data_IF_870327712209
#
_entry.id   IF_870327712209
#
_cell.length_a   1.000
_cell.length_b   1.000
_cell.length_c   1.000
_cell.angle_alpha   90.00
_cell.angle_beta   90.00
_cell.angle_gamma   90.00
#
_symmetry.space_group_name_H-M   'P 1'
#
loop_
_entity.id
_entity.type
_entity.pdbx_description
1 polymer ?
#
# COMPACT_ATOMS: atom_id res chain seq x y z
N UNK A 1 -22.98 28.48 -28.21
CA UNK A 1 -23.03 27.39 -27.27
C UNK A 1 -22.20 25.95 -27.58
N UNK A 2 -22.90 25.32 -28.85
CA UNK A 2 -21.87 23.88 -29.24
C UNK A 2 -20.64 23.70 -29.09
N UNK A 3 -19.51 24.83 -29.05
CA UNK A 3 -18.47 25.21 -29.50
C UNK A 3 -18.08 25.30 -28.09
N UNK A 4 -18.30 25.38 -27.50
CA UNK A 4 -18.02 25.74 -26.18
C UNK A 4 -17.66 25.04 -25.38
N UNK A 5 -19.12 23.55 -25.28
CA UNK A 5 -19.24 22.39 -25.53
C UNK A 5 -18.10 20.96 -25.62
N UNK A 6 -17.93 21.77 -27.24
CA UNK A 6 -16.89 20.90 -27.57
C UNK A 6 -15.05 20.74 -26.94
N UNK A 7 -15.36 21.89 -26.61
CA UNK A 7 -13.98 22.44 -25.95
C UNK A 7 -13.53 21.80 -24.61
N UNK A 8 -15.05 22.03 -24.06
CA UNK A 8 -15.22 21.20 -22.55
C UNK A 8 -15.00 19.74 -22.63
N UNK A 9 -15.11 19.10 -23.44
CA UNK A 9 -15.19 17.53 -23.27
C UNK A 9 -13.89 17.23 -23.99
N UNK A 10 -13.21 18.18 -24.86
CA UNK A 10 -12.02 17.98 -25.16
C UNK A 10 -10.75 17.78 -23.93
N UNK A 11 -11.17 18.65 -23.54
CA UNK A 11 -10.06 19.23 -22.10
C UNK A 11 -10.30 18.09 -20.75
N UNK A 12 -11.52 17.84 -20.77
CA UNK A 12 -11.90 16.51 -20.23
C UNK A 12 -11.20 15.08 -20.20
N UNK A 13 -11.83 14.71 -21.75
CA UNK A 13 -10.17 13.94 -22.34
C UNK A 13 -9.25 13.77 -22.01
N UNK A 14 -8.41 14.75 -22.25
CA UNK A 14 -7.19 14.41 -22.00
C UNK A 14 -6.26 14.43 -20.38
N UNK A 15 -7.01 14.92 -19.34
CA UNK A 15 -7.19 14.81 -18.07
C UNK A 15 -7.12 13.12 -17.64
N UNK A 16 -8.18 12.85 -18.29
CA UNK A 16 -8.12 10.77 -17.88
C UNK A 16 -7.26 10.52 -18.10
N UNK A 17 -6.43 10.88 -19.33
CA UNK A 17 -5.20 9.82 -19.91
C UNK A 17 -3.80 10.03 -18.99
N UNK A 18 -3.87 10.85 -18.10
CA UNK A 18 -2.52 11.44 -17.48
C UNK A 18 -2.98 11.20 -15.77
N UNK A 19 -4.23 10.72 -15.35
CA UNK A 19 -4.43 9.53 -14.23
C UNK A 19 -3.24 8.51 -13.86
N UNK A 20 -2.71 8.70 -13.28
CA UNK A 20 -1.42 7.96 -12.88
C UNK A 20 -2.39 7.35 -11.93
N UNK A 21 -2.12 5.75 -11.44
CA UNK A 21 -3.01 4.90 -10.64
C UNK A 21 -1.76 4.78 -9.34
N UNK A 22 -1.91 5.10 -8.42
CA UNK A 22 -1.03 5.08 -7.28
C UNK A 22 -0.69 3.89 -7.01
N UNK A 23 0.71 3.23 -7.56
CA UNK A 23 1.95 2.63 -6.93
C UNK A 23 1.64 3.01 -5.34
N UNK A 24 1.21 2.02 -4.58
CA UNK A 24 1.45 1.94 -2.80
C UNK A 24 2.90 1.21 -2.50
N UNK A 25 4.04 2.09 -2.78
CA UNK A 25 5.17 1.08 -2.60
C UNK A 25 5.73 1.61 -1.09
N UNK A 26 6.19 0.52 -0.30
CA UNK A 26 5.90 0.19 1.20
C UNK A 26 7.51 0.79 0.96
N UNK A 27 7.61 1.90 1.40
CA UNK A 27 9.21 3.18 0.97
C UNK A 27 9.68 3.13 2.06
N UNK A 28 10.41 3.70 1.87
CA UNK A 28 11.71 3.73 3.16
C UNK A 28 11.24 4.40 4.71
N UNK A 29 11.05 3.97 5.91
CA UNK A 29 10.74 4.23 6.95
C UNK A 29 11.58 6.17 7.25
N UNK A 30 10.48 6.78 7.24
CA UNK A 30 11.19 7.77 8.07
C UNK A 30 11.59 7.77 9.82
N UNK A 31 12.38 7.74 10.16
CA UNK A 31 13.18 7.99 11.56
C UNK A 31 11.71 8.44 12.69
N UNK A 32 11.57 9.92 12.17
CA UNK A 32 10.34 10.34 12.59
C UNK A 32 9.13 9.21 13.08
N UNK A 33 8.64 8.64 11.55
CA UNK A 33 7.46 8.18 11.96
C UNK A 33 7.10 6.48 12.41
N UNK A 34 9.08 6.32 12.56
CA UNK A 34 9.38 4.96 13.12
C UNK A 34 9.48 5.61 15.00
N UNK A 35 9.48 6.98 15.26
CA UNK A 35 9.77 6.71 16.56
C UNK A 35 8.44 7.34 17.15
N UNK A 36 7.37 7.61 16.16
CA UNK A 36 6.18 8.45 16.54
C UNK A 36 5.20 7.39 16.68
N UNK A 37 5.54 5.97 15.78
CA UNK A 37 4.93 5.14 15.72
C UNK A 37 4.98 3.74 17.61
N UNK A 38 5.91 4.24 18.13
CA UNK A 38 6.09 3.43 19.04
C UNK A 38 5.69 4.02 20.34
N UNK A 39 4.66 4.75 20.41
CA UNK A 39 3.52 5.19 21.14
C UNK A 39 2.70 4.02 21.84
N UNK A 40 2.73 3.15 22.09
CA UNK A 40 1.81 2.28 22.68
C UNK A 40 1.35 2.25 23.54
N UNK A 41 -0.03 2.23 23.79
CA UNK A 41 -0.60 2.78 24.91
C UNK A 41 -0.69 1.70 26.08
N UNK A 42 -0.19 -0.03 25.46
CA UNK A 42 0.23 -1.23 26.20
C UNK A 42 1.48 -1.31 26.09
N UNK A 43 1.96 -1.21 27.73
CA UNK A 43 3.35 -1.62 28.08
C UNK A 43 4.08 -2.67 27.64
N UNK A 44 3.19 -3.97 27.61
CA UNK A 44 3.08 -5.05 27.99
C UNK A 44 3.67 -6.00 26.29
N UNK A 45 3.50 -5.36 25.30
CA UNK A 45 3.62 -5.84 23.79
C UNK A 45 5.06 -5.62 23.90
N UNK A 46 5.49 -7.15 23.52
CA UNK A 46 6.55 -7.64 22.71
C UNK A 46 7.15 -6.93 21.17
N UNK A 47 6.31 -6.74 20.69
CA UNK A 47 6.19 -5.88 19.05
C UNK A 47 4.75 -5.50 19.03
N UNK A 48 4.89 -4.50 18.05
CA UNK A 48 3.51 -3.91 17.37
C UNK A 48 3.68 -3.84 15.68
N UNK A 49 2.70 -3.98 15.59
CA UNK A 49 2.52 -4.06 13.80
C UNK A 49 2.05 -2.56 13.40
N UNK A 50 3.23 -1.85 12.87
CA UNK A 50 3.51 -0.42 12.03
C UNK A 50 2.28 -0.04 10.74
N UNK A 51 2.34 -1.41 10.23
CA UNK A 51 1.92 -1.04 8.79
C UNK A 51 1.81 -2.57 8.29
N UNK A 52 0.25 -2.75 8.11
CA UNK A 52 0.17 -4.08 6.90
C UNK A 52 -0.23 -3.93 5.54
N UNK A 53 0.17 -4.54 4.74
CA UNK A 53 -0.55 -4.36 3.77
C UNK A 53 -0.53 -5.42 2.53
N UNK A 54 -1.71 -5.41 1.80
CA UNK A 54 -2.27 -6.98 1.37
C UNK A 54 -2.90 -6.26 0.24
N UNK A 55 -2.23 -7.09 -1.15
CA UNK A 55 -2.50 -7.30 -2.09
C UNK A 55 -2.59 -8.59 -2.85
N UNK A 56 -4.20 -8.35 -3.53
CA UNK A 56 -4.63 -9.75 -3.85
C UNK A 56 -5.17 -9.50 -5.70
N UNK A 57 -4.60 -10.20 -6.41
CA UNK A 57 -4.81 -10.43 -7.81
C UNK A 57 -4.55 -12.02 -8.20
N UNK A 58 -5.26 -11.65 -9.70
CA UNK A 58 -5.25 -12.86 -10.64
C UNK A 58 -4.18 -12.99 -11.36
N UNK A 59 -3.32 -13.70 -11.12
CA UNK A 59 -2.53 -14.58 -12.24
C UNK A 59 -2.09 -15.28 -12.81
N UNK A 60 -2.59 -15.77 -14.02
CA UNK A 60 -2.27 -16.34 -15.45
C UNK A 60 -0.98 -17.20 -15.10
N UNK A 61 -0.44 -17.98 -15.31
CA UNK A 61 1.25 -18.71 -15.36
C UNK A 61 0.95 -20.07 -16.52
N UNK A 62 0.78 -19.95 -17.45
CA UNK A 62 0.82 -20.72 -18.71
C UNK A 62 0.35 -22.21 -18.38
N UNK A 63 1.18 -23.42 -17.93
CA UNK A 63 0.62 -24.62 -17.74
C UNK A 63 -0.61 -24.87 -16.69
N UNK A 64 0.27 -23.62 -15.24
CA UNK A 64 -1.15 -23.83 -14.08
C UNK A 64 -2.26 -23.18 -14.11
N UNK A 65 -2.46 -22.64 -15.34
CA UNK A 65 -3.75 -21.70 -15.27
C UNK A 65 -4.04 -20.41 -14.43
N UNK A 66 -5.20 -20.23 -14.21
CA UNK A 66 -5.02 -18.87 -13.30
C UNK A 66 -4.84 -18.95 -11.98
N UNK A 67 -4.57 -18.16 -11.18
CA UNK A 67 -3.96 -18.43 -9.40
C UNK A 67 -4.74 -16.98 -8.92
N UNK A 68 -5.01 -17.12 -7.82
CA UNK A 68 -5.41 -16.33 -7.12
C UNK A 68 -3.82 -15.98 -6.15
N UNK A 69 -3.52 -14.57 -6.22
CA UNK A 69 -2.28 -14.68 -5.87
C UNK A 69 -2.12 -13.63 -4.36
N UNK A 70 -2.15 -13.79 -3.22
CA UNK A 70 -2.43 -12.87 -1.93
C UNK A 70 -0.80 -12.22 -1.83
N UNK A 71 -0.90 -11.41 -1.53
CA UNK A 71 0.90 -10.74 -1.21
C UNK A 71 0.48 -10.11 0.09
N UNK A 72 1.07 -10.44 0.99
CA UNK A 72 0.60 -9.91 2.50
C UNK A 72 2.48 -9.19 3.18
N UNK A 73 2.28 -8.01 3.41
CA UNK A 73 3.56 -7.34 3.72
C UNK A 73 3.53 -6.94 4.77
N UNK A 74 4.11 -6.90 6.38
CA UNK A 74 3.98 -6.49 6.90
C UNK A 74 5.24 -5.72 7.91
N UNK A 75 5.38 -4.53 8.31
CA UNK A 75 6.18 -3.83 8.83
C UNK A 75 5.95 -3.87 10.66
N UNK A 76 6.71 -4.73 11.40
CA UNK A 76 6.77 -4.79 12.76
C UNK A 76 8.12 -3.85 13.24
N UNK A 77 7.65 -3.46 14.22
CA UNK A 77 8.90 -2.57 15.10
C UNK A 77 8.73 -3.93 16.57
N UNK A 78 9.58 -4.37 16.47
CA UNK A 78 10.30 -5.35 17.76
C UNK A 78 10.71 -4.79 18.85
N UNK A 79 10.07 -4.60 19.94
CA UNK A 79 9.49 -3.64 21.38
C UNK A 79 10.85 -4.24 22.03
N UNK A 80 10.67 -6.09 22.63
CA UNK A 80 11.32 -6.51 23.70
C UNK A 80 12.20 -7.72 22.39
N UNK A 81 13.61 -7.57 22.64
CA UNK A 81 14.12 -8.81 22.06
C UNK A 81 13.96 -10.27 22.87
N UNK A 82 13.24 -10.28 23.87
CA UNK A 82 12.90 -11.52 24.05
C UNK A 82 11.49 -12.99 23.79
N UNK A 83 11.60 -13.75 23.27
CA UNK A 83 10.75 -14.22 22.98
C UNK A 83 9.80 -13.81 21.72
N UNK A 84 10.32 -13.76 20.37
CA UNK A 84 9.54 -13.77 19.46
C UNK A 84 9.77 -14.70 18.22
N UNK A 85 9.17 -15.43 18.05
CA UNK A 85 9.03 -16.25 16.56
C UNK A 85 8.11 -15.49 15.50
N UNK A 86 9.16 -15.19 14.61
CA UNK A 86 8.70 -14.88 13.37
C UNK A 86 8.03 -15.73 12.47
#
# INVERSE_FOLDING_TARGET
>A
MTRIIFLCISSLLLIVTTAKAQEFKLGKIDRNDFEKAATVTDSTASAIVLKRYRETYFKYEGAKGWMIVTKVQERIKILKKENIIL
#
